data_IF_344151406670
#
_entry.id   IF_344151406670
#
_cell.length_a   1.000
_cell.length_b   1.000
_cell.length_c   1.000
_cell.angle_alpha   90.00
_cell.angle_beta   90.00
_cell.angle_gamma   90.00
#
_symmetry.space_group_name_H-M   'P 1'
#
loop_
_entity.id
_entity.type
_entity.pdbx_description
1 polymer ?
#
# COMPACT_ATOMS: atom_id res chain seq x y z
N UNK A 1 -24.59 -15.36 35.60
CA UNK A 1 -23.56 -14.87 34.93
C UNK A 1 -24.08 -15.05 33.24
N UNK A 2 -23.84 -13.67 32.23
CA UNK A 2 -24.31 -13.95 31.35
C UNK A 2 -23.26 -14.03 30.45
N UNK A 3 -23.44 -15.02 29.91
CA UNK A 3 -22.42 -15.63 28.85
C UNK A 3 -22.25 -13.80 27.67
N UNK A 4 -21.59 -13.30 27.46
CA UNK A 4 -21.24 -12.38 26.29
C UNK A 4 -20.09 -13.42 25.07
N UNK A 5 -21.28 -13.75 24.31
CA UNK A 5 -20.77 -14.53 22.98
C UNK A 5 -20.56 -13.20 21.93
N UNK A 6 -19.11 -13.14 22.11
CA UNK A 6 -18.69 -12.33 21.39
C UNK A 6 -19.20 -12.21 19.71
N UNK A 7 -19.42 -11.27 19.04
CA UNK A 7 -19.82 -10.46 17.98
C UNK A 7 -19.41 -11.37 16.89
N UNK A 8 -19.13 -12.52 16.37
CA UNK A 8 -17.98 -12.85 15.69
C UNK A 8 -19.13 -12.77 14.52
N UNK A 9 -18.72 -12.19 13.50
CA UNK A 9 -19.49 -11.64 11.88
C UNK A 9 -20.49 -10.87 12.08
N UNK A 10 -19.83 -10.06 12.88
CA UNK A 10 -20.05 -8.24 12.80
C UNK A 10 -19.26 -6.87 11.83
N UNK A 11 -18.15 -7.83 11.37
CA UNK A 11 -16.80 -6.87 11.05
C UNK A 11 -17.59 -6.28 9.81
N UNK A 12 -18.19 -6.71 9.06
CA UNK A 12 -18.78 -6.38 8.13
C UNK A 12 -20.28 -5.68 7.85
N UNK A 13 -20.82 -5.11 8.95
CA UNK A 13 -22.25 -5.04 8.98
C UNK A 13 -22.29 -3.35 8.55
N UNK A 14 -22.27 -3.46 7.63
CA UNK A 14 -23.08 -2.24 6.86
C UNK A 14 -22.09 -0.84 6.50
N UNK A 15 -20.53 -1.05 6.80
CA UNK A 15 -19.96 -0.54 5.87
C UNK A 15 -19.50 -0.52 4.53
N UNK A 16 -20.31 -0.24 3.74
CA UNK A 16 -20.04 0.64 2.17
C UNK A 16 -18.25 1.29 1.57
N UNK A 17 -17.57 0.47 1.73
CA UNK A 17 -16.27 1.16 1.39
C UNK A 17 -16.65 2.03 0.01
N UNK A 18 -15.57 3.27 0.57
CA UNK A 18 -16.18 4.18 0.23
C UNK A 18 -15.13 4.39 -1.53
N UNK A 19 -15.29 5.21 -2.42
CA UNK A 19 -14.24 4.69 -3.52
C UNK A 19 -12.77 5.00 -3.67
N UNK A 20 -12.33 6.35 -3.14
CA UNK A 20 -10.93 6.04 -2.67
C UNK A 20 -10.60 5.27 -2.05
N UNK A 21 -10.90 4.33 -0.71
CA UNK A 21 -10.57 2.42 -0.19
C UNK A 21 -10.72 1.95 -1.25
N UNK A 22 -11.71 1.69 -2.35
CA UNK A 22 -11.71 0.20 -3.31
C UNK A 22 -10.64 1.02 -4.25
N UNK A 23 -10.54 1.74 -4.57
CA UNK A 23 -9.20 2.25 -6.03
C UNK A 23 -7.99 2.08 -5.19
N UNK A 24 -7.80 2.54 -3.98
CA UNK A 24 -6.48 2.09 -3.21
C UNK A 24 -6.15 0.45 -3.02
N UNK A 25 -7.15 -0.22 -2.74
CA UNK A 25 -7.48 -1.86 -2.80
C UNK A 25 -7.20 -2.11 -3.82
N UNK A 26 -7.66 -2.15 -5.02
CA UNK A 26 -7.65 -2.59 -6.09
C UNK A 26 -6.03 -1.83 -6.90
N UNK A 27 -5.33 -1.14 -6.39
CA UNK A 27 -3.65 -0.43 -6.77
C UNK A 27 -2.73 -1.65 -5.87
N UNK A 28 -3.41 -1.33 -4.18
CA UNK A 28 -2.39 -2.69 -3.53
C UNK A 28 -2.02 -4.46 -4.02
N UNK A 29 -3.50 -4.63 -4.49
CA UNK A 29 -3.63 -5.99 -5.10
C UNK A 29 -2.95 -6.06 -6.24
N UNK A 30 -2.71 -5.15 -7.50
CA UNK A 30 -1.91 -5.23 -8.48
C UNK A 30 -0.80 -4.78 -8.34
N UNK A 31 -0.33 -3.79 -7.45
CA UNK A 31 0.60 -3.51 -7.26
C UNK A 31 1.74 -4.09 -6.42
N UNK A 32 1.55 -5.72 -5.24
CA UNK A 32 1.71 -6.51 -4.81
C UNK A 32 2.29 -7.83 -5.50
N UNK A 33 1.17 -7.76 -6.81
CA UNK A 33 1.40 -8.73 -7.83
C UNK A 33 2.87 -9.11 -8.30
N UNK A 34 3.44 -10.45 -7.62
CA UNK A 34 5.38 -11.02 -8.55
C UNK A 34 5.92 -10.36 -7.53
N UNK A 35 5.97 -9.09 -6.28
CA UNK A 35 7.00 -8.69 -5.70
C UNK A 35 6.81 -9.87 -4.22
N UNK A 36 8.32 -9.74 -3.92
CA UNK A 36 8.90 -10.54 -2.75
C UNK A 36 8.32 -10.11 -1.73
N UNK A 37 7.75 -10.55 -0.71
CA UNK A 37 7.35 -10.35 0.43
C UNK A 37 7.99 -9.32 1.51
N UNK A 38 7.33 -8.12 2.36
CA UNK A 38 8.49 -6.92 2.58
C UNK A 38 7.14 -6.57 3.99
N UNK A 39 7.56 -6.35 5.12
CA UNK A 39 7.10 -6.09 6.36
C UNK A 39 6.98 -4.18 6.21
N UNK A 40 7.86 -3.66 5.49
CA UNK A 40 7.56 -2.33 5.24
C UNK A 40 6.59 -2.01 4.83
N UNK A 41 6.42 -2.62 3.04
CA UNK A 41 5.76 -2.73 2.22
C UNK A 41 4.16 -2.94 2.55
N UNK A 42 4.37 -4.00 3.37
CA UNK A 42 2.75 -4.10 4.47
C UNK A 42 2.04 -3.09 5.09
N UNK A 43 3.18 -2.23 5.90
CA UNK A 43 2.87 -1.44 6.45
C UNK A 43 2.43 -0.05 6.19
N UNK A 44 2.90 -0.25 4.72
CA UNK A 44 2.95 1.08 4.04
C UNK A 44 1.32 1.11 2.69
N UNK A 45 0.99 -0.31 2.45
CA UNK A 45 -0.37 -0.94 2.05
C UNK A 45 -1.81 -0.44 3.34
N UNK A 46 -1.10 -0.70 4.62
CA UNK A 46 -1.97 -0.35 5.41
C UNK A 46 -2.74 1.07 5.75
N UNK A 47 -1.18 1.90 6.06
CA UNK A 47 -1.73 3.21 6.10
C UNK A 47 -2.05 3.90 4.97
N UNK A 48 -2.07 3.50 3.35
CA UNK A 48 -2.52 3.74 2.43
C UNK A 48 -4.43 3.60 2.63
N UNK A 49 -4.27 2.13 2.84
CA UNK A 49 -6.05 2.24 3.59
C UNK A 49 -6.73 2.87 4.08
N UNK A 50 -5.98 3.01 5.35
CA UNK A 50 -6.62 4.22 6.26
C UNK A 50 -6.57 5.96 5.91
N UNK A 51 -5.46 5.97 5.29
CA UNK A 51 -5.66 7.32 4.16
C UNK A 51 -6.64 7.78 3.75
N UNK A 52 -6.68 6.77 2.68
CA UNK A 52 -8.24 6.16 1.79
C UNK A 52 -9.38 5.76 2.28
N UNK A 53 -9.86 5.68 3.78
CA UNK A 53 -10.83 5.63 4.62
C UNK A 53 -11.13 6.88 4.63
N UNK A 54 -10.22 8.05 5.20
CA UNK A 54 -10.24 9.28 6.27
C UNK A 54 -10.52 10.11 4.83
N UNK A 55 -9.85 10.45 3.28
CA UNK A 55 -10.06 10.59 2.22
C UNK A 55 -11.71 10.96 2.18
N UNK A 56 -12.17 9.40 1.73
CA UNK A 56 -13.43 9.13 1.66
C UNK A 56 -14.30 9.98 2.82
N UNK A 57 -14.41 9.47 3.99
CA UNK A 57 -14.81 10.38 5.13
C UNK A 57 -15.07 11.67 5.25
N UNK A 58 -14.16 12.21 4.72
CA UNK A 58 -13.51 13.92 4.50
C UNK A 58 -14.53 14.43 3.23
N UNK A 59 -14.35 13.81 2.05
CA UNK A 59 -15.22 14.34 0.76
C UNK A 59 -16.44 14.19 1.08
N UNK A 60 -16.90 13.33 1.72
CA UNK A 60 -18.64 13.07 1.94
C UNK A 60 -19.04 14.00 2.75
N UNK A 61 -18.13 14.93 3.56
CA UNK A 61 -18.27 15.87 4.48
C UNK A 61 -18.20 17.13 4.01
N UNK A 62 -18.01 17.11 2.62
CA UNK A 62 -17.37 18.30 1.86
C UNK A 62 -16.39 19.44 2.18
N UNK A 63 -15.16 18.32 2.89
CA UNK A 63 -14.00 18.95 3.24
C UNK A 63 -12.73 18.65 2.75
N UNK A 64 -11.61 19.47 2.67
CA UNK A 64 -10.29 19.69 2.01
C UNK A 64 -9.91 18.31 2.48
N UNK A 65 -9.17 17.78 1.44
CA UNK A 65 -8.72 16.53 2.03
C UNK A 65 -7.03 16.76 1.02
N UNK A 66 -6.65 17.30 0.11
CA UNK A 66 -5.48 17.33 -0.08
C UNK A 66 -4.18 16.95 0.88
N UNK A 67 -3.96 17.40 2.24
CA UNK A 67 -3.38 16.33 2.71
C UNK A 67 -3.04 15.40 3.17
N UNK A 68 -4.36 14.40 3.63
CA UNK A 68 -4.59 13.05 2.74
C UNK A 68 -4.39 12.57 1.51
N UNK A 69 -4.16 13.28 0.51
CA UNK A 69 -3.64 12.79 -0.54
C UNK A 69 -2.37 13.00 -0.61
N UNK A 70 -1.65 14.29 -0.30
CA UNK A 70 0.19 14.12 -0.43
C UNK A 70 0.09 13.26 0.09
N UNK A 71 0.04 12.23 1.76
CA UNK A 71 0.20 10.71 2.49
C UNK A 71 0.48 9.79 1.48
N UNK A 72 -0.75 9.72 1.05
CA UNK A 72 -1.41 8.93 -0.08
C UNK A 72 -0.49 8.80 -1.47
N UNK A 73 -0.06 9.96 -1.89
CA UNK A 73 1.15 9.79 -3.21
C UNK A 73 2.55 9.28 -2.57
N UNK A 74 2.56 10.09 -1.06
CA UNK A 74 3.97 9.75 -0.78
C UNK A 74 4.32 8.21 -0.16
N UNK A 75 3.44 7.68 0.19
CA UNK A 75 3.16 5.91 0.15
C UNK A 75 4.06 5.12 -0.97
N UNK A 76 3.17 5.66 -2.45
CA UNK A 76 3.25 5.10 -3.26
C UNK A 76 4.65 5.20 -4.15
N UNK A 77 4.74 6.34 -3.94
CA UNK A 77 6.71 7.01 -3.93
C UNK A 77 7.47 5.91 -3.25
N UNK A 78 7.64 5.71 -2.02
CA UNK A 78 8.30 4.87 -1.06
C UNK A 78 7.53 3.17 -1.71
N UNK A 79 6.91 2.96 -1.90
CA UNK A 79 6.38 1.61 -2.77
C UNK A 79 7.73 1.23 -3.94
N UNK A 80 7.44 2.24 -4.69
CA UNK A 80 8.26 2.27 -5.91
C UNK A 80 9.84 2.59 -5.76
N UNK A 81 9.86 2.89 -4.72
CA UNK A 81 11.93 2.92 -3.78
C UNK A 81 12.10 1.43 -3.29
N UNK A 82 11.45 0.84 -2.70
CA UNK A 82 11.34 -0.44 -2.31
C UNK A 82 10.93 -1.46 -3.31
N UNK A 83 10.17 -1.63 -4.46
CA UNK A 83 10.08 -2.47 -5.68
C UNK A 83 10.12 -1.35 -6.96
N UNK A 84 11.30 -0.94 -7.41
CA UNK A 84 11.84 -0.02 -8.16
C UNK A 84 11.47 -1.44 -9.80
N UNK A 85 10.76 -0.68 -11.05
CA UNK A 85 10.56 -1.06 -11.91
C UNK A 85 11.50 -1.65 -13.00
N UNK A 86 12.36 -0.71 -12.53
CA UNK A 86 13.08 -1.65 -13.50
C UNK A 86 14.86 -1.60 -12.62
N UNK A 87 14.86 -2.99 -13.06
CA UNK A 87 16.26 -4.23 -12.27
C UNK A 87 17.14 -2.99 -12.00
N UNK A 88 18.04 -3.19 -11.31
CA UNK A 88 19.08 -2.53 -10.98
C UNK A 88 20.13 -2.43 -11.88
N UNK A 89 20.39 -1.71 -13.53
CA UNK A 89 21.50 -2.15 -14.10
C UNK A 89 22.97 -1.83 -13.12
N UNK A 90 22.83 -1.75 -12.28
CA UNK A 90 23.91 -2.02 -11.45
C UNK A 90 24.17 -2.88 -10.87
N UNK A 91 23.05 -4.29 -11.16
CA UNK A 91 23.96 -5.94 -10.96
C UNK A 91 24.05 -6.25 -12.40
N UNK A 92 23.99 -6.23 -13.13
CA UNK A 92 24.25 -6.74 -14.42
C UNK A 92 26.20 -5.72 -15.21
N UNK A 93 26.06 -4.53 -14.39
CA UNK A 93 27.55 -4.09 -14.29
C UNK A 93 28.31 -4.08 -13.53
N UNK A 94 27.85 -4.78 -12.13
CA UNK A 94 28.57 -5.29 -11.18
C UNK A 94 29.16 -6.77 -11.62
N UNK A 95 28.57 -7.12 -12.06
CA UNK A 95 28.60 -8.50 -12.34
C UNK A 95 29.83 -8.89 -14.02
N UNK A 96 29.59 -8.05 -14.66
CA UNK A 96 30.45 -7.75 -15.55
C UNK A 96 31.95 -7.35 -15.42
N UNK A 97 32.07 -6.77 -14.29
CA UNK A 97 33.22 -5.94 -14.06
C UNK A 97 33.87 -6.87 -12.78
N UNK A 98 32.97 -7.74 -11.60
CA UNK A 98 33.84 -9.07 -11.05
C UNK A 98 34.13 -9.99 -12.39
N UNK A 99 33.25 -9.82 -13.11
CA UNK A 99 33.62 -11.36 -14.44
C UNK A 99 35.12 -10.97 -15.19
N UNK A 100 35.21 -9.64 -15.11
CA UNK A 100 36.34 -9.22 -15.97
C UNK A 100 37.56 -9.08 -14.97
N UNK A 101 37.50 -8.60 -13.45
CA UNK A 101 38.79 -9.11 -12.59
C UNK A 101 38.73 -10.20 -12.19
N UNK A 102 38.67 -11.25 -13.07
CA UNK A 102 38.28 -12.82 -12.47
C UNK A 102 39.04 -13.34 -13.60
N UNK A 103 39.52 -12.65 -14.51
CA UNK A 103 40.74 -13.45 -15.72
C UNK A 103 42.26 -12.22 -15.46
#
# INVERSE_FOLDING_TARGET
MGEFHGLDGMEDAGIVKGPQEKATEKFINRFREGKADNAMADFLYSSMLSIARNIDAQNNRGREISRNMTSLLGYIQQLETIYPSTPSQTDDRLEELMAAMAK
#
